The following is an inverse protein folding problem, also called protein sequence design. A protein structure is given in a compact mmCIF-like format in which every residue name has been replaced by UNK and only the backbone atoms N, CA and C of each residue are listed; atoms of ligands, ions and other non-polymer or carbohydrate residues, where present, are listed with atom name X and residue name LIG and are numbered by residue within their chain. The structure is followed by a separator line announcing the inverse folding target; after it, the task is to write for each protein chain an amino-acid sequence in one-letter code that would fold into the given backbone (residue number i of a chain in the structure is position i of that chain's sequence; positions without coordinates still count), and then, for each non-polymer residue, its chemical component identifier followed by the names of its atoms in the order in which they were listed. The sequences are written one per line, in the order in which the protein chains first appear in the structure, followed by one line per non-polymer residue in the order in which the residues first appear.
data_IF_774719361075
#
_entry.id   IF_774719361075
#
_cell.length_a   1.000
_cell.length_b   1.000
_cell.length_c   1.000
_cell.angle_alpha   90.00
_cell.angle_beta   90.00
_cell.angle_gamma   90.00
#
_symmetry.space_group_name_H-M   'P 1'
#
loop_
_entity.id
_entity.type
_entity.pdbx_description
1 polymer ?
#
# COMPACT_ATOMS: atom_id res chain seq x y z
N UNK A 1 -15.54 7.13 7.32
CA UNK A 1 -14.44 5.91 7.26
C UNK A 1 -14.60 5.24 6.51
N UNK A 2 -14.60 4.21 5.73
CA UNK A 2 -15.34 3.19 4.97
C UNK A 2 -14.36 2.07 4.72
N UNK A 3 -14.82 0.69 5.11
CA UNK A 3 -13.38 -0.30 5.17
C UNK A 3 -13.88 -1.63 3.74
N UNK A 4 -13.03 -1.37 2.91
CA UNK A 4 -13.36 -3.11 1.93
C UNK A 4 -12.46 -4.33 2.51
N UNK A 5 -13.03 -4.76 2.04
CA UNK A 5 -11.87 -6.24 2.22
C UNK A 5 -12.03 -6.78 1.50
N UNK A 6 -10.70 -7.24 0.83
CA UNK A 6 -10.17 -8.07 -0.49
C UNK A 6 -9.84 -9.57 -0.18
N UNK A 7 -10.02 -10.35 -0.82
CA UNK A 7 -9.87 -11.71 -1.02
C UNK A 7 -9.40 -11.88 -2.27
N UNK A 8 -8.37 -13.22 -2.35
CA UNK A 8 -7.91 -13.64 -3.52
C UNK A 8 -8.92 -13.94 -4.85
N UNK A 9 -10.38 -14.43 -4.17
CA UNK A 9 -11.63 -14.57 -5.36
C UNK A 9 -11.82 -13.28 -5.88
N UNK A 10 -11.40 -11.99 -5.36
CA UNK A 10 -12.02 -10.51 -5.50
C UNK A 10 -10.64 -10.63 -6.41
N UNK A 11 -9.70 -10.22 -6.25
CA UNK A 11 -8.36 -10.44 -7.42
C UNK A 11 -8.68 -10.89 -8.68
N UNK A 12 -9.16 -12.51 -8.27
CA UNK A 12 -9.21 -13.17 -9.57
C UNK A 12 -10.66 -12.87 -10.51
N UNK A 13 -11.99 -12.61 -9.98
CA UNK A 13 -13.14 -12.14 -10.16
C UNK A 13 -12.99 -10.71 -10.92
N UNK A 14 -12.80 -9.75 -10.31
CA UNK A 14 -12.77 -8.71 -10.76
C UNK A 14 -11.35 -7.71 -11.51
N UNK A 15 -10.45 -8.42 -11.47
CA UNK A 15 -9.40 -7.80 -12.36
C UNK A 15 -8.67 -9.25 -13.21
N UNK A 16 -8.72 -10.63 -12.86
CA UNK A 16 -8.49 -12.01 -13.70
C UNK A 16 -7.05 -11.95 -13.09
N UNK A 17 -6.89 -11.53 -12.29
CA UNK A 17 -5.18 -11.74 -11.86
C UNK A 17 -5.27 -12.95 -10.52
N UNK A 18 -4.67 -14.09 -10.52
CA UNK A 18 -4.09 -14.76 -9.63
C UNK A 18 -3.21 -14.01 -8.81
N UNK A 19 -3.35 -14.53 -7.67
CA UNK A 19 -2.56 -14.10 -6.76
C UNK A 19 -2.11 -15.30 -5.66
N UNK A 20 -1.06 -15.74 -5.57
CA UNK A 20 -0.36 -16.97 -4.63
C UNK A 20 0.12 -16.57 -2.88
N UNK A 21 -0.05 -14.93 -2.66
CA UNK A 21 0.27 -14.63 -2.09
C UNK A 21 -0.34 -13.14 -1.46
N UNK A 22 -1.76 -12.92 -0.35
CA UNK A 22 -2.09 -11.96 -0.31
C UNK A 22 -1.44 -10.74 0.18
N UNK A 23 -0.69 -11.01 0.95
CA UNK A 23 0.51 -9.81 1.75
C UNK A 23 1.56 -9.23 0.74
N UNK A 24 1.62 -10.32 -0.07
CA UNK A 24 2.67 -9.64 -1.04
C UNK A 24 2.12 -9.05 -2.09
N UNK A 25 0.74 -9.30 -2.82
CA UNK A 25 0.31 -8.23 -3.74
C UNK A 25 1.15 -6.67 -3.45
N UNK A 26 1.06 -6.06 -2.16
CA UNK A 26 1.24 -5.07 -1.75
C UNK A 26 2.80 -4.62 -2.38
N UNK A 27 3.31 -5.59 -2.37
CA UNK A 27 4.61 -5.23 -2.88
C UNK A 27 5.18 -5.33 -4.25
N UNK A 28 4.21 -5.50 -5.20
CA UNK A 28 4.47 -5.63 -6.52
C UNK A 28 4.96 -5.05 -7.38
N UNK A 29 5.06 -3.03 -7.15
CA UNK A 29 5.22 -2.22 -8.04
C UNK A 29 6.68 -1.68 -7.19
N UNK A 30 7.44 -1.37 -8.13
CA UNK A 30 8.56 -0.34 -7.74
C UNK A 30 8.38 0.81 -7.05
N UNK A 31 8.32 1.62 -5.40
CA UNK A 31 8.01 2.62 -5.52
C UNK A 31 9.18 3.11 -4.29
N UNK A 32 9.46 4.50 -4.58
CA UNK A 32 10.14 5.29 -3.97
C UNK A 32 10.21 5.60 -1.87
N UNK A 33 9.58 4.71 -1.87
CA UNK A 33 9.04 4.72 0.02
C UNK A 33 9.61 3.71 0.50
N UNK A 34 9.60 2.33 -0.06
CA UNK A 34 10.41 1.18 0.24
C UNK A 34 12.25 0.97 0.13
N UNK A 35 12.37 1.74 -1.06
CA UNK A 35 13.44 1.79 -1.61
C UNK A 35 14.61 1.98 -0.59
N UNK A 36 14.73 2.86 0.14
CA UNK A 36 15.33 3.69 1.62
C UNK A 36 15.41 2.11 2.48
N UNK A 37 14.47 1.30 2.33
CA UNK A 37 14.56 0.28 3.63
C UNK A 37 14.44 -1.30 2.61
N UNK A 38 14.94 -1.44 1.81
CA UNK A 38 15.18 -2.67 1.07
C UNK A 38 16.12 -3.66 2.60
N UNK A 39 16.94 -2.89 2.49
CA UNK A 39 17.86 -3.64 3.55
C UNK A 39 17.50 -4.16 4.67
N UNK A 40 16.49 -3.42 4.94
CA UNK A 40 15.57 -3.78 6.19
C UNK A 40 15.02 -4.74 6.07
N UNK A 41 14.27 -4.73 5.11
CA UNK A 41 12.90 -5.69 4.47
C UNK A 41 13.48 -6.74 4.12
N UNK A 42 15.03 -6.86 3.54
CA UNK A 42 15.95 -8.25 3.40
C UNK A 42 16.01 -8.77 4.02
N UNK A 43 15.97 -8.53 5.44
CA UNK A 43 16.09 -9.13 7.23
C UNK A 43 14.94 -10.72 6.93
N UNK A 44 13.72 -10.28 7.02
CA UNK A 44 12.78 -11.06 6.04
C UNK A 44 12.95 -12.30 5.52
N UNK A 45 13.76 -12.20 5.24
CA UNK A 45 13.87 -13.38 3.34
C UNK A 45 14.61 -14.25 4.10
N UNK A 46 14.51 -15.43 3.55
CA UNK A 46 15.82 -16.66 3.54
C UNK A 46 16.79 -16.48 3.31
N UNK A 47 17.77 -16.96 3.45
CA UNK A 47 19.47 -16.24 3.91
C UNK A 47 19.93 -16.39 2.48
N UNK A 48 19.17 -17.41 1.13
CA UNK A 48 19.65 -17.73 -0.09
C UNK A 48 19.18 -16.17 -0.50
N UNK A 49 18.32 -15.51 -0.82
CA UNK A 49 17.59 -14.41 -0.70
C UNK A 49 18.29 -13.07 -0.32
N UNK A 50 19.73 -13.13 0.54
CA UNK A 50 20.16 -11.81 0.88
C UNK A 50 21.39 -11.63 0.27
N UNK A 51 21.59 -9.99 -0.06
CA UNK A 51 22.47 -9.71 -0.54
C UNK A 51 22.63 -9.41 -1.90
N UNK A 52 21.24 -9.28 -2.53
CA UNK A 52 20.91 -9.02 -3.65
C UNK A 52 20.03 -7.17 -4.10
N UNK A 53 19.85 -7.22 -5.54
CA UNK A 53 19.52 -6.04 -5.58
C UNK A 53 18.02 -5.48 -5.68
N UNK A 54 18.10 -4.32 -5.35
CA UNK A 54 16.17 -4.24 -4.24
C UNK A 54 15.11 -4.93 -5.40
N UNK A 55 15.38 -4.85 -6.46
CA UNK A 55 14.51 -5.60 -7.60
C UNK A 55 14.50 -7.17 -7.10
N UNK A 56 15.45 -7.43 -6.87
CA UNK A 56 15.12 -8.82 -6.55
C UNK A 56 14.98 -9.21 -4.97
N UNK A 57 14.84 -8.43 -4.09
CA UNK A 57 14.13 -8.09 -2.72
C UNK A 57 13.00 -7.86 -2.48
N UNK A 58 12.15 -6.97 -3.89
CA UNK A 58 10.99 -6.41 -3.76
C UNK A 58 10.16 -8.09 -4.25
N UNK A 59 10.77 -8.51 -5.40
CA UNK A 59 9.86 -9.75 -5.85
C UNK A 59 10.48 -10.77 -4.97
N UNK A 60 11.04 -11.39 -4.10
CA UNK A 60 10.76 -12.34 -3.19
C UNK A 60 10.17 -12.00 -1.93
N UNK A 61 10.02 -10.63 -1.36
CA UNK A 61 8.83 -10.05 -0.44
C UNK A 61 7.53 -10.73 -0.89
N UNK A 62 7.46 -9.96 -2.40
CA UNK A 62 5.85 -10.71 -3.02
C UNK A 62 5.63 -12.34 -2.95
N UNK A 63 6.47 -12.90 -2.68
CA UNK A 63 6.69 -14.45 -2.47
C UNK A 63 6.66 -15.09 -0.71
N UNK A 64 7.23 -14.12 0.47
CA UNK A 64 7.74 -14.67 1.60
C UNK A 64 6.81 -13.51 2.69
N UNK A 65 6.25 -12.49 2.15
CA UNK A 65 5.45 -12.17 3.27
C UNK A 65 4.21 -12.69 4.18
N UNK A 66 3.72 -12.75 4.98
CA UNK A 66 3.02 -13.67 5.92
C UNK A 66 2.29 -12.60 6.17
N UNK A 67 2.51 -10.98 6.92
CA UNK A 67 1.24 -10.35 7.08
C UNK A 67 2.11 -8.96 6.52
N UNK A 68 0.93 -7.88 6.66
CA UNK A 68 1.67 -6.57 6.78
C UNK A 68 0.76 -5.60 7.16
N UNK A 69 1.26 -5.07 8.21
CA UNK A 69 0.11 -3.65 8.69
C UNK A 69 1.04 -2.35 8.70
N UNK A 70 0.06 -1.65 8.20
CA UNK A 70 -0.06 0.01 7.66
C UNK A 70 -1.13 1.04 8.64
N UNK A 71 -0.57 1.84 9.62
CA UNK A 71 -1.19 2.59 10.19
C UNK A 71 -0.76 4.46 9.75
N UNK A 72 -0.99 5.30 10.28
CA UNK A 72 -0.52 6.33 10.29
C UNK A 72 1.10 6.46 10.93
N UNK A 73 1.25 5.84 11.91
CA UNK A 73 2.94 5.89 12.69
C UNK A 73 3.50 4.76 11.89
N UNK A 74 3.35 3.58 11.33
CA UNK A 74 3.93 2.01 11.43
C UNK A 74 3.09 1.40 10.30
N UNK A 75 4.58 1.21 9.66
CA UNK A 75 4.74 0.10 8.37
C UNK A 75 5.18 -1.12 9.51
N UNK A 76 4.51 -2.41 9.38
CA UNK A 76 5.00 -3.68 9.92
C UNK A 76 5.11 -4.36 8.59
N UNK A 77 5.90 -4.93 8.57
CA UNK A 77 5.56 -6.37 8.00
C UNK A 77 6.75 -7.89 8.55
N UNK A 78 5.46 -8.72 7.97
CA UNK A 78 6.24 -10.04 8.95
C UNK A 78 6.18 -11.00 8.02
N UNK A 79 7.48 -12.19 8.82
CA UNK A 79 7.27 -13.20 7.83
C UNK A 79 8.18 -14.10 8.74
N UNK A 80 7.24 -15.34 8.99
CA UNK A 80 7.62 -16.21 10.21
C UNK A 80 7.98 -15.43 11.38
N UNK A 81 9.02 -15.83 12.58
CA UNK A 81 9.82 -15.05 13.40
C UNK A 81 9.67 -13.69 13.02
N UNK A 82 9.95 -12.97 12.18
CA UNK A 82 10.98 -12.04 11.83
C UNK A 82 10.27 -10.87 11.67
N UNK A 83 10.09 -9.64 12.36
CA UNK A 83 9.65 -8.55 11.84
C UNK A 83 10.29 -7.58 11.60
N UNK A 84 9.77 -6.66 10.70
CA UNK A 84 10.57 -5.10 10.57
C UNK A 84 9.12 -4.35 10.43
N UNK A 85 9.63 -3.17 11.26
CA UNK A 85 8.94 -1.90 10.99
C UNK A 85 9.82 -1.03 10.68
N UNK A 86 9.19 0.12 9.89
CA UNK A 86 8.99 1.48 9.28
C UNK A 86 8.36 2.29 10.22
N UNK A 87 8.98 3.31 10.73
CA UNK A 87 7.73 4.47 11.42
C UNK A 87 7.73 5.52 10.85
N UNK A 88 6.97 6.66 10.91
CA UNK A 88 7.11 7.86 10.51
C UNK A 88 7.70 8.75 10.55
N UNK A 89 8.65 8.95 11.38
CA UNK A 89 9.64 9.59 11.93
C UNK A 89 10.88 8.98 11.13
N UNK A 90 11.21 8.08 11.38
CA UNK A 90 12.37 7.28 10.67
C UNK A 90 12.16 7.34 8.64
N UNK A 91 11.10 7.19 8.36
CA UNK A 91 10.29 8.01 6.80
C UNK A 91 10.96 9.45 6.70
N UNK A 92 10.51 10.20 7.64
CA UNK A 92 10.65 11.80 7.73
C UNK A 92 11.67 11.95 7.32
N UNK A 93 12.97 11.26 8.02
CA UNK A 93 14.13 11.95 8.25
C UNK A 93 15.01 11.82 7.16
N UNK A 94 14.57 10.43 6.31
CA UNK A 94 15.69 9.89 5.04
C UNK A 94 14.36 10.86 4.38
N UNK A 95 13.34 11.13 4.05
CA UNK A 95 12.89 12.35 3.40
C UNK A 95 13.66 13.55 3.31
N UNK A 96 13.27 14.26 4.37
CA UNK A 96 13.94 15.39 5.06
C UNK A 96 15.46 15.13 4.20
N UNK A 97 15.90 14.56 4.45
CA UNK A 97 17.82 14.78 3.45
C UNK A 97 17.56 14.54 2.43
N UNK A 98 16.62 13.67 1.62
CA UNK A 98 17.05 13.44 0.13
C UNK A 98 15.65 14.72 -0.35
N UNK A 99 15.17 15.37 0.20
CA UNK A 99 13.77 16.43 -0.49
C UNK A 99 13.69 17.33 0.34
N UNK A 100 14.77 17.76 1.05
CA UNK A 100 14.21 19.37 2.04
C UNK A 100 13.06 20.34 1.89
N UNK A 101 12.76 20.63 0.64
CA UNK A 101 11.38 21.58 0.30
C UNK A 101 10.19 20.94 0.42
N UNK A 102 9.81 19.49 1.10
CA UNK A 102 8.96 18.52 0.74
C UNK A 102 8.48 18.49 2.14
N UNK A 103 6.94 18.93 2.39
CA UNK A 103 6.22 18.75 4.21
C UNK A 103 6.33 17.27 4.27
N UNK A 104 7.23 16.80 5.08
CA UNK A 104 7.25 15.04 5.37
C UNK A 104 6.08 15.18 6.24
N UNK A 105 5.70 16.06 7.32
CA UNK A 105 4.42 16.08 8.07
C UNK A 105 3.21 15.58 7.19
N UNK A 106 3.29 15.43 6.12
CA UNK A 106 1.76 14.68 5.20
C UNK A 106 2.09 13.20 4.80
N UNK A 107 3.32 12.96 5.42
CA UNK A 107 3.19 11.64 4.49
C UNK A 107 2.73 10.36 4.82
N UNK A 108 1.64 9.90 4.09
CA UNK A 108 0.43 8.84 4.26
C UNK A 108 1.03 7.84 4.47
N UNK A 109 1.46 6.99 5.44
CA UNK A 109 2.19 5.82 5.14
C UNK A 109 1.27 4.60 4.33
N UNK A 110 0.23 4.18 5.05
CA UNK A 110 -0.51 3.21 4.60
C UNK A 110 -1.35 3.62 3.08
N UNK A 111 -1.68 4.99 2.65
CA UNK A 111 -1.69 5.50 1.27
C UNK A 111 -0.32 5.12 0.19
N UNK A 112 0.71 5.27 1.62
CA UNK A 112 2.17 5.15 0.05
C UNK A 112 2.59 3.53 0.14
N UNK A 113 2.04 3.03 1.29
CA UNK A 113 2.41 1.58 0.88
C UNK A 113 1.31 0.92 -0.04
N UNK A 114 -0.03 1.51 0.21
CA UNK A 114 -1.07 0.31 -0.86
C UNK A 114 -0.57 1.40 -2.32
N UNK A 115 0.28 2.71 -2.62
CA UNK A 115 0.61 2.98 -4.12
C UNK A 115 1.63 2.20 -4.25
N UNK A 116 2.57 1.18 -3.92
CA UNK A 116 3.31 0.30 -4.17
C UNK A 116 2.67 -1.45 -4.54
N UNK A 117 1.51 -1.16 -4.00
CA UNK A 117 0.66 -2.70 -4.69
C UNK A 117 0.63 -3.08 -5.85
N UNK A 118 0.05 -4.18 -6.40
CA UNK A 118 -0.10 -3.87 -7.77
C UNK A 118 -1.42 -3.50 -8.60
N UNK A 119 -1.54 -2.81 -10.03
CA UNK A 119 -2.33 -2.77 -10.52
C UNK A 119 -3.94 -3.77 -10.08
N UNK A 120 -3.79 -4.90 -9.88
CA UNK A 120 -4.94 -5.82 -10.07
C UNK A 120 -5.70 -5.38 -8.19
N UNK A 121 -4.66 -4.75 -7.33
CA UNK A 121 -5.40 -4.63 -5.67
C UNK A 121 -5.66 -3.22 -6.02
N UNK A 122 -5.40 -2.41 -6.65
CA UNK A 122 -5.77 -1.06 -6.94
C UNK A 122 -7.25 -0.72 -7.58
N UNK A 123 -7.11 -1.77 -8.81
CA UNK A 123 -8.25 -1.90 -9.90
C UNK A 123 -9.43 -2.50 -9.02
N UNK A 124 -9.48 -3.53 -8.33
CA UNK A 124 -10.25 -4.45 -7.30
C UNK A 124 -10.72 -3.61 -6.27
N UNK A 125 -10.09 -2.65 -5.26
CA UNK A 125 -10.31 -1.89 -4.25
C UNK A 125 -11.36 -1.25 -5.03
N UNK A 126 -10.89 0.11 -6.13
CA UNK A 126 -11.92 0.64 -6.90
C UNK A 126 -12.99 0.44 -6.91
N UNK A 127 -13.20 -0.96 -7.26
CA UNK A 127 -14.54 -1.49 -7.94
C UNK A 127 -14.98 -2.31 -6.40
N UNK A 128 -14.62 -2.45 -5.60
CA UNK A 128 -15.34 -2.85 -4.30
C UNK A 128 -16.05 -1.59 -3.63
N UNK A 129 -15.07 0.01 -3.75
CA UNK A 129 -15.17 1.11 -3.59
C UNK A 129 -16.64 1.15 -3.66
N UNK A 130 -17.01 1.20 -5.04
CA UNK A 130 -17.83 1.72 -6.23
C UNK A 130 -19.14 0.70 -5.99
N UNK A 131 -18.87 -0.59 -5.38
CA UNK A 131 -20.19 -1.64 -5.76
C UNK A 131 -20.46 -1.88 -4.47
N UNK A 132 -19.85 -1.80 -3.25
CA UNK A 132 -20.10 -1.64 -1.75
C UNK A 132 -20.89 -0.50 -1.37
N UNK A 133 -19.90 0.65 -1.56
CA UNK A 133 -20.12 2.02 -0.74
C UNK A 133 -20.61 3.00 -1.66
N UNK A 134 -20.69 2.84 -3.12
CA UNK A 134 -21.11 3.82 -4.12
C UNK A 134 -20.31 4.94 -4.52
N UNK A 135 -18.94 4.61 -4.13
CA UNK A 135 -17.73 5.86 -4.34
C UNK A 135 -17.29 5.52 -5.65
N UNK A 136 -17.40 6.55 -6.47
CA UNK A 136 -16.61 6.50 -7.56
C UNK A 136 -15.28 7.09 -7.84
N UNK A 137 -14.16 6.67 -7.93
CA UNK A 137 -12.97 7.17 -8.33
C UNK A 137 -13.29 7.56 -9.63
N UNK A 138 -12.57 8.97 -9.96
CA UNK A 138 -12.21 9.08 -11.35
C UNK A 138 -11.40 8.46 -12.23
N UNK A 139 -11.92 8.21 -13.50
CA UNK A 139 -11.04 7.73 -14.48
C UNK A 139 -9.57 7.87 -14.58
N UNK A 140 -8.71 7.10 -14.69
CA UNK A 140 -7.47 7.73 -14.72
C UNK A 140 -6.22 7.55 -13.67
N UNK A 141 -5.15 6.86 -14.44
CA UNK A 141 -4.00 6.35 -13.68
C UNK A 141 -3.45 6.77 -12.41
N UNK A 142 -3.02 7.95 -13.14
CA UNK A 142 -2.62 9.23 -11.90
C UNK A 142 -3.68 9.36 -10.74
N UNK A 143 -4.94 9.83 -11.23
CA UNK A 143 -5.85 10.23 -10.48
C UNK A 143 -6.88 9.20 -9.42
N UNK A 144 -6.23 7.87 -10.14
CA UNK A 144 -6.88 6.38 -8.98
C UNK A 144 -5.42 6.65 -7.85
N UNK A 145 -4.14 6.93 -8.28
CA UNK A 145 -3.13 6.44 -7.60
C UNK A 145 -3.08 7.84 -6.49
N UNK A 146 -3.48 9.51 -6.84
CA UNK A 146 -3.78 10.10 -5.98
C UNK A 146 -4.66 9.97 -4.80
N UNK A 147 -5.84 9.42 -5.28
CA UNK A 147 -6.83 9.16 -4.35
C UNK A 147 -6.64 8.25 -3.61
N UNK A 148 -6.10 6.97 -3.89
CA UNK A 148 -6.00 6.15 -2.86
C UNK A 148 -4.32 6.44 -1.68
N UNK A 149 -3.73 7.11 -2.53
CA UNK A 149 -2.66 7.61 -1.33
C UNK A 149 -3.00 9.14 -0.25
N UNK A 150 -4.02 9.60 -0.92
CA UNK A 150 -4.44 10.69 -0.30
C UNK A 150 -5.56 9.76 0.96
N UNK A 151 -6.38 8.90 0.75
CA UNK A 151 -7.53 8.53 0.85
C UNK A 151 -7.51 7.33 1.84
N UNK A 152 -6.36 6.46 1.75
CA UNK A 152 -6.16 5.28 2.56
C UNK A 152 -5.15 5.74 3.60
N UNK A 153 -6.16 5.03 4.84
CA UNK A 153 -5.62 5.63 6.11
C UNK A 153 -5.29 4.32 6.86
N UNK A 154 -5.61 3.06 6.22
CA UNK A 154 -5.01 1.98 6.99
C UNK A 154 -5.26 0.48 6.09
N UNK A 155 -3.71 0.02 6.12
CA UNK A 155 -4.10 -1.46 5.96
C UNK A 155 -3.88 -2.49 6.95
N UNK A 156 -4.42 -3.36 6.79
CA UNK A 156 -4.04 -5.14 7.69
C UNK A 156 -4.36 -5.89 6.34
N UNK A 157 -3.04 -7.31 6.04
CA UNK A 157 -3.26 -7.94 5.29
C UNK A 157 -2.74 -9.07 6.17
N UNK A 158 -3.58 -10.33 5.64
CA UNK A 158 -2.89 -11.82 6.16
C UNK A 158 -3.15 -12.57 4.84
N UNK A 159 -2.94 -14.21 4.89
CA UNK A 159 -3.31 -14.78 4.16
C UNK A 159 -4.09 -14.98 3.67
N UNK A 160 -5.36 -14.72 4.50
CA UNK A 160 -7.13 -14.23 4.01
C UNK A 160 -7.62 -13.39 3.80
N UNK A 161 -7.36 -12.30 3.60
CA UNK A 161 -7.41 -11.15 3.50
C UNK A 161 -6.42 -9.99 3.48
N UNK A 162 -6.94 -8.99 2.60
CA UNK A 162 -6.86 -7.47 2.67
C UNK A 162 -7.83 -6.66 2.83
N UNK A 163 -7.45 -5.63 4.34
CA UNK A 163 -8.30 -4.78 4.93
C UNK A 163 -7.97 -3.46 4.17
N UNK A 164 -8.53 -2.66 3.76
CA UNK A 164 -8.05 -1.40 3.19
C UNK A 164 -9.08 -0.37 4.02
N UNK A 165 -8.71 0.31 5.12
CA UNK A 165 -9.52 1.57 5.28
C UNK A 165 -9.59 3.13 4.59
N UNK A 166 -10.43 3.73 4.12
CA UNK A 166 -10.29 4.44 3.43
C UNK A 166 -11.05 5.80 3.86
N UNK A 167 -10.60 6.91 3.78
CA UNK A 167 -11.12 8.32 4.33
C UNK A 167 -11.31 9.09 3.38
N UNK A 168 -12.59 9.25 2.57
CA UNK A 168 -13.15 10.50 1.83
C UNK A 168 -12.87 12.02 2.05
N UNK A 169 -12.92 12.04 3.32
CA UNK A 169 -12.69 13.28 3.94
C UNK A 169 -11.42 13.88 3.93
N UNK A 170 -10.54 13.17 3.47
CA UNK A 170 -9.17 13.22 3.69
C UNK A 170 -8.69 13.77 1.75
N UNK A 171 -9.18 14.14 1.09
CA UNK A 171 -9.65 14.37 -0.07
C UNK A 171 -9.67 15.42 -0.26
N UNK A 172 -8.97 16.43 -1.75
CA UNK A 172 -9.67 17.80 -1.58
C UNK A 172 -10.90 17.79 -1.96
N UNK A 173 -11.58 18.96 -1.79
CA UNK A 173 -12.74 19.13 -1.82
C UNK A 173 -12.67 20.26 -3.41
N UNK A 174 -14.06 19.83 -4.09
CA UNK A 174 -14.05 21.48 -5.31
C UNK A 174 -14.20 22.21 -4.31
N UNK A 175 -14.40 23.32 -5.70
CA UNK A 175 -14.22 24.79 -5.25
C UNK A 175 -15.74 24.87 -4.45
N UNK A 176 -16.98 24.42 -4.75
CA UNK A 176 -18.48 24.35 -3.97
C UNK A 176 -18.47 23.68 -3.00
N UNK A 177 -17.08 22.82 -2.20
CA UNK A 177 -16.94 22.32 -0.90
C UNK A 177 -17.37 20.66 -1.02
N UNK A 178 -18.06 20.48 -2.23
CA UNK A 178 -18.47 18.88 -2.52
C UNK A 178 -16.85 17.85 -2.64
N UNK A 179 -17.52 16.82 -2.76
CA UNK A 179 -16.36 15.71 -2.32
C UNK A 179 -15.80 15.62 -4.21
N UNK A 180 -14.77 15.34 -4.24
CA UNK A 180 -14.12 14.75 -5.55
C UNK A 180 -14.46 13.45 -6.53
N UNK A 181 -15.17 12.80 -5.51
CA UNK A 181 -15.59 11.39 -5.47
C UNK A 181 -17.41 11.04 -5.70
N UNK A 182 -17.60 10.69 -6.64
CA UNK A 182 -19.14 10.66 -7.19
C UNK A 182 -19.65 9.67 -6.61
#
# INVERSE_FOLDING_TARGET
MITIEIHETDLNELTRTEVHNLPGALFAGTSPLLKPFMKKLETLLPVQNKGRSDSYILSALHSHIDEVHADENVICVKSGDKLVEISREELGELMGERYPSTDHHRLNLPGLLFLQSGPALQSASAILLRREHKLRIPDGRRTLRYIFHMGVVFVDANKERIIVNFDPDRLPKRADGSGVLE
#
